data_IF_291522761335
#
_entry.id   IF_291522761335
#
_cell.length_a   1.000
_cell.length_b   1.000
_cell.length_c   1.000
_cell.angle_alpha   90.00
_cell.angle_beta   90.00
_cell.angle_gamma   90.00
#
_symmetry.space_group_name_H-M   'P 1'
#
loop_
_entity.id
_entity.type
_entity.pdbx_description
1 polymer ?
#
# COMPACT_ATOMS: atom_id res chain seq x y z
N UNK A 1 -13.35 2.78 -9.02
CA UNK A 1 -13.93 2.40 -7.61
C UNK A 1 -12.50 2.02 -6.32
N UNK A 2 -13.18 2.80 -5.38
CA UNK A 2 -12.22 3.03 -3.77
C UNK A 2 -12.24 1.66 -3.71
N UNK A 3 -11.01 1.14 -2.71
CA UNK A 3 -10.67 0.10 -1.69
C UNK A 3 -11.45 -0.02 -1.18
N UNK A 4 -12.33 1.10 -0.80
CA UNK A 4 -13.59 0.65 0.81
C UNK A 4 -14.77 0.49 -0.28
N UNK A 5 -15.03 1.33 -1.71
CA UNK A 5 -16.13 0.46 -2.26
C UNK A 5 -16.16 -1.22 -2.56
N UNK A 6 -14.86 -1.50 -2.67
CA UNK A 6 -14.77 -2.75 -3.48
C UNK A 6 -15.02 -3.73 -2.15
N UNK A 7 -14.45 -3.39 -0.47
CA UNK A 7 -14.36 -3.82 0.87
C UNK A 7 -16.12 -4.11 0.71
N UNK A 8 -16.79 -3.07 0.70
CA UNK A 8 -17.95 -3.21 1.09
C UNK A 8 -19.09 -4.08 -0.27
N UNK A 9 -18.90 -4.18 -1.07
CA UNK A 9 -19.09 -5.25 -2.28
C UNK A 9 -18.99 -6.78 -1.72
N UNK A 10 -17.62 -7.11 -1.11
CA UNK A 10 -17.12 -8.18 -0.66
C UNK A 10 -18.27 -8.46 0.59
N UNK A 11 -18.33 -7.53 1.57
CA UNK A 11 -18.73 -7.60 2.54
C UNK A 11 -20.52 -7.76 2.51
N UNK A 12 -21.22 -7.45 1.28
CA UNK A 12 -22.20 -7.46 0.93
C UNK A 12 -22.91 -8.80 0.04
N UNK A 13 -21.90 -9.30 -0.28
CA UNK A 13 -21.84 -10.77 -1.10
C UNK A 13 -21.93 -11.71 0.34
N UNK A 14 -21.45 -11.56 0.95
CA UNK A 14 -20.61 -12.69 2.16
C UNK A 14 -19.59 -13.51 2.01
N UNK A 15 -19.11 -13.04 1.12
CA UNK A 15 -17.61 -13.62 0.86
C UNK A 15 -16.18 -14.19 1.97
N UNK A 16 -16.77 -14.41 2.58
CA UNK A 16 -16.11 -14.93 3.76
C UNK A 16 -14.62 -16.03 4.18
N UNK A 17 -14.60 -16.36 2.87
CA UNK A 17 -13.16 -17.47 2.55
C UNK A 17 -11.82 -16.12 2.96
N UNK A 18 -10.75 -16.85 3.38
CA UNK A 18 -9.45 -15.92 3.97
C UNK A 18 -9.13 -15.25 2.50
N UNK A 19 -9.03 -13.70 2.94
CA UNK A 19 -9.01 -12.84 2.15
C UNK A 19 -8.11 -11.56 2.40
N UNK A 20 -7.46 -10.58 1.80
CA UNK A 20 -6.40 -9.51 2.62
C UNK A 20 -7.77 -8.49 2.34
N UNK A 21 -7.56 -7.53 3.27
CA UNK A 21 -8.83 -6.44 3.84
C UNK A 21 -8.23 -5.34 4.05
N UNK A 22 -8.54 -4.11 3.67
CA UNK A 22 -7.42 -2.69 3.71
C UNK A 22 -6.93 -2.82 5.54
N UNK A 23 -7.67 -3.01 6.32
CA UNK A 23 -7.01 -3.21 7.92
C UNK A 23 -5.64 -3.68 8.03
N UNK A 24 -5.70 -5.33 7.02
CA UNK A 24 -4.73 -6.21 7.33
C UNK A 24 -3.43 -5.54 6.49
N UNK A 25 -3.65 -5.19 5.11
CA UNK A 25 -2.57 -4.05 4.45
C UNK A 25 -2.20 -2.92 5.56
N UNK A 26 -2.91 -2.38 6.40
CA UNK A 26 -2.45 -1.40 6.96
C UNK A 26 -1.90 -1.69 8.22
N UNK A 27 -1.93 -3.05 8.96
CA UNK A 27 -1.23 -3.79 9.84
C UNK A 27 -0.12 -4.19 9.92
N UNK A 28 -0.04 -4.62 7.95
CA UNK A 28 1.46 -4.77 7.80
C UNK A 28 2.55 -3.53 7.88
N UNK A 29 2.20 -2.12 7.75
CA UNK A 29 3.21 -1.19 8.02
C UNK A 29 3.53 -1.33 9.41
N UNK A 30 4.94 -1.21 9.46
CA UNK A 30 5.29 -0.66 11.26
C UNK A 30 6.15 0.65 10.84
N UNK A 31 6.48 0.88 9.84
CA UNK A 31 7.25 2.53 9.77
C UNK A 31 7.07 3.00 8.56
N UNK A 32 7.16 4.35 8.47
CA UNK A 32 7.46 4.96 7.04
C UNK A 32 8.32 6.17 6.94
N UNK A 33 8.78 6.17 6.25
CA UNK A 33 10.02 7.80 5.94
C UNK A 33 9.22 8.19 5.10
N UNK A 34 9.74 9.90 4.36
CA UNK A 34 10.01 10.57 3.62
C UNK A 34 10.50 10.84 3.34
N UNK A 35 11.06 11.56 1.46
CA UNK A 35 12.22 12.45 1.49
C UNK A 35 11.78 13.48 -0.12
N UNK A 36 11.96 14.49 0.17
CA UNK A 36 11.96 15.18 -1.47
C UNK A 36 13.44 15.71 -1.74
N UNK A 37 13.34 15.25 -2.77
CA UNK A 37 14.87 15.40 -3.49
C UNK A 37 14.95 16.79 -3.47
N UNK A 38 15.98 17.44 -2.88
CA UNK A 38 16.30 19.24 -3.25
C UNK A 38 16.19 19.77 -4.40
N UNK A 39 15.34 20.68 -4.53
CA UNK A 39 15.33 21.61 -5.97
C UNK A 39 14.09 20.75 -6.67
N UNK A 40 13.32 20.07 -6.33
CA UNK A 40 12.64 19.14 -7.48
C UNK A 40 11.06 19.04 -6.42
N UNK A 41 10.79 18.37 -7.58
CA UNK A 41 8.88 17.77 -6.83
C UNK A 41 8.63 16.55 -6.55
N UNK A 42 10.16 15.66 -6.67
CA UNK A 42 9.79 14.60 -6.42
C UNK A 42 9.79 14.10 -4.82
N UNK A 43 8.33 13.67 -4.70
CA UNK A 43 8.69 12.95 -3.15
C UNK A 43 8.97 11.60 -2.88
N UNK A 44 9.23 10.89 -2.18
CA UNK A 44 9.47 9.15 -1.96
C UNK A 44 8.99 9.14 -0.48
N UNK A 45 8.47 8.25 -0.60
CA UNK A 45 7.53 7.52 0.72
C UNK A 45 7.82 5.88 0.65
N UNK A 46 9.03 5.14 2.23
CA UNK A 46 9.32 3.99 2.00
C UNK A 46 8.25 3.65 3.19
N UNK A 47 7.50 2.87 2.89
CA UNK A 47 6.53 1.30 3.88
C UNK A 47 7.75 1.05 4.21
N UNK A 48 8.16 0.37 5.47
CA UNK A 48 8.67 -0.78 6.01
C UNK A 48 7.44 -2.17 6.50
N UNK A 49 7.80 -2.90 6.02
CA UNK A 49 7.16 -4.02 6.36
C UNK A 49 7.40 -4.73 7.70
N UNK A 50 6.06 -5.75 8.81
CA UNK A 50 6.27 -5.94 9.66
C UNK A 50 7.79 -7.26 9.73
N UNK A 51 8.45 -7.73 8.60
CA UNK A 51 8.99 -8.41 8.51
C UNK A 51 10.33 -7.81 7.99
N UNK A 52 10.54 -6.28 7.90
CA UNK A 52 12.05 -5.45 7.61
C UNK A 52 11.79 -5.12 6.05
N UNK A 53 10.91 -5.74 5.23
CA UNK A 53 10.80 -5.83 3.95
C UNK A 53 10.29 -4.38 3.59
N UNK A 54 10.93 -3.23 2.37
CA UNK A 54 9.93 -2.18 2.62
C UNK A 54 9.53 -2.19 0.52
N UNK A 55 8.39 -1.12 1.21
CA UNK A 55 7.97 -1.06 -0.44
C UNK A 55 7.87 0.63 -0.68
N UNK A 56 8.08 1.21 -1.90
CA UNK A 56 8.48 2.82 -2.39
C UNK A 56 7.52 3.04 -3.29
N UNK A 57 7.06 4.27 -2.80
CA UNK A 57 5.90 4.91 -3.84
C UNK A 57 6.72 6.27 -3.93
N UNK A 58 6.27 6.66 -5.19
CA UNK A 58 6.80 7.90 -5.59
C UNK A 58 5.59 9.20 -6.14
N UNK A 59 5.88 10.57 -5.87
CA UNK A 59 4.92 11.56 -6.74
C UNK A 59 5.95 12.57 -6.91
N UNK A 60 5.30 13.35 -7.89
CA UNK A 60 5.73 14.48 -8.32
C UNK A 60 4.57 15.39 -8.98
N UNK A 61 5.00 16.53 -8.73
CA UNK A 61 4.32 17.63 -9.70
C UNK A 61 4.84 18.17 -10.66
N UNK A 62 4.26 18.91 -11.85
CA UNK A 62 4.80 19.35 -12.73
C UNK A 62 5.85 20.31 -12.95
N UNK A 63 4.87 21.24 -11.98
CA UNK A 63 5.84 22.40 -11.39
C UNK A 63 6.14 22.76 -9.93
N UNK A 64 7.11 23.10 -10.05
CA UNK A 64 8.11 23.78 -8.50
C UNK A 64 6.36 24.68 -7.78
N UNK A 65 5.53 25.27 -8.65
CA UNK A 65 4.71 26.50 -8.14
C UNK A 65 3.47 25.50 -7.48
N UNK A 66 3.25 24.60 -8.59
CA UNK A 66 1.92 23.50 -7.69
C UNK A 66 2.29 22.31 -6.80
N UNK A 67 3.71 22.41 -6.29
CA UNK A 67 3.76 21.53 -5.40
C UNK A 67 3.77 21.69 -4.12
N UNK A 68 2.99 20.62 -3.28
CA UNK A 68 2.45 20.82 -1.94
C UNK A 68 2.94 19.71 -1.25
N UNK A 69 3.83 19.87 -0.26
CA UNK A 69 4.03 18.24 0.44
C UNK A 69 3.50 17.64 0.83
N UNK A 70 2.64 18.27 1.34
CA UNK A 70 1.48 16.98 1.91
C UNK A 70 0.72 16.17 0.93
N UNK A 71 0.20 16.72 -0.07
CA UNK A 71 -0.27 16.44 -1.21
C UNK A 71 1.18 15.25 -1.78
N UNK A 72 2.12 15.58 -1.92
CA UNK A 72 3.49 14.54 -2.53
C UNK A 72 3.15 13.30 -1.82
N UNK A 73 3.12 13.77 -0.32
CA UNK A 73 3.61 12.13 0.60
C UNK A 73 2.25 11.68 0.35
N UNK A 74 0.99 12.35 0.75
CA UNK A 74 -0.25 11.22 0.11
C UNK A 74 -0.30 10.68 -0.75
N UNK A 75 0.00 11.10 -2.05
CA UNK A 75 0.46 10.11 -3.33
C UNK A 75 1.22 9.08 -2.67
N UNK A 76 2.36 9.85 -2.77
CA UNK A 76 3.45 8.77 -2.87
C UNK A 76 3.36 7.54 -1.92
N UNK A 77 2.61 8.21 -0.46
CA UNK A 77 2.55 7.00 0.53
C UNK A 77 1.53 6.01 -0.25
N UNK A 78 0.08 6.58 -0.93
CA UNK A 78 -0.89 5.88 -1.54
C UNK A 78 0.00 4.78 -2.70
N UNK A 79 0.82 4.98 -3.47
CA UNK A 79 1.56 4.53 -4.60
C UNK A 79 2.36 3.24 -3.74
N UNK A 80 3.63 3.54 -2.37
CA UNK A 80 3.93 2.72 -1.78
C UNK A 80 2.94 1.54 -1.45
N UNK A 81 1.78 2.21 -0.61
CA UNK A 81 0.77 1.14 -0.09
C UNK A 81 0.25 0.35 -1.06
N UNK A 82 -0.21 0.65 -2.35
CA UNK A 82 -0.62 -0.05 -3.33
C UNK A 82 0.06 -1.48 -3.71
N UNK A 83 1.72 -0.91 -3.49
CA UNK A 83 2.89 -2.23 -3.42
C UNK A 83 2.48 -3.36 -2.78
N UNK A 84 1.97 -2.96 -1.64
CA UNK A 84 1.72 -4.35 -0.74
C UNK A 84 0.60 -5.28 -0.83
N UNK A 85 -0.42 -4.64 -1.39
CA UNK A 85 -1.43 -5.45 -1.88
C UNK A 85 -0.84 -6.94 -2.69
N UNK A 86 -0.11 -6.57 -3.59
CA UNK A 86 0.63 -7.97 -4.04
C UNK A 86 1.63 -8.44 -3.58
N UNK A 87 2.11 -8.52 -2.65
CA UNK A 87 3.18 -8.62 -1.61
C UNK A 87 2.31 -9.58 -0.49
N UNK A 88 1.65 -9.29 -0.07
CA UNK A 88 0.78 -9.77 0.74
C UNK A 88 -0.49 -10.36 0.35
N UNK A 89 -0.86 -10.57 -0.98
CA UNK A 89 -1.94 -11.92 -1.85
C UNK A 89 -1.06 -12.96 -1.86
N UNK A 90 0.27 -12.47 -2.58
CA UNK A 90 1.17 -13.81 -2.93
C UNK A 90 1.05 -14.60 -1.79
N UNK A 91 1.43 -13.77 -0.48
CA UNK A 91 1.68 -14.89 0.67
C UNK A 91 0.43 -15.59 1.15
N UNK A 92 -0.12 -14.77 1.16
CA UNK A 92 -1.40 -15.45 1.69
C UNK A 92 -1.80 -16.71 0.91
N UNK A 93 -1.68 -16.41 -0.52
CA UNK A 93 -1.97 -17.64 -1.58
C UNK A 93 -0.83 -18.77 -1.11
N UNK A 94 0.71 -18.73 -1.06
CA UNK A 94 1.78 -19.41 -0.29
C UNK A 94 0.84 -20.26 0.60
N UNK A 95 0.28 -19.83 1.41
CA UNK A 95 0.10 -20.51 2.93
C UNK A 95 -0.63 -20.91 2.86
N UNK A 96 -1.82 -20.48 1.66
CA UNK A 96 -3.18 -21.75 1.76
C UNK A 96 -2.79 -22.67 0.78
N UNK A 97 -1.97 -22.41 0.00
CA UNK A 97 -1.17 -23.70 -0.61
C UNK A 97 -0.75 -24.53 0.21
N UNK A 98 -0.12 -23.89 1.03
CA UNK A 98 0.78 -25.13 1.87
C UNK A 98 -0.06 -25.85 2.79
N UNK A 99 -1.45 -25.22 3.18
CA UNK A 99 -2.46 -25.64 3.88
C UNK A 99 -3.18 -26.75 3.31
N UNK A 100 -3.29 -26.77 2.47
CA UNK A 100 -3.66 -27.45 1.16
C UNK A 100 -3.17 -28.73 0.93
N UNK A 101 -2.30 -28.94 1.06
CA UNK A 101 -1.17 -29.85 0.80
C UNK A 101 -1.04 -30.49 2.45
N UNK A 102 -1.55 -30.65 3.09
CA UNK A 102 -1.07 -30.94 4.87
C UNK A 102 -1.91 -31.99 5.05
#
# INVERSE_FOLDING_TARGET
MSEQSTEQMIQDKNLNAPRLTPELIDAAIVDEAYYVFPGTTTTICRLTLTNGYSTIGESAAVSLENFDIEIGRKVARENARNKIWALEGYRLKQKLYEESKA
#
